data_IF_198016220484
#
_entry.id   IF_198016220484
#
_cell.length_a   1.000
_cell.length_b   1.000
_cell.length_c   1.000
_cell.angle_alpha   90.00
_cell.angle_beta   90.00
_cell.angle_gamma   90.00
#
_symmetry.space_group_name_H-M   'P 1'
#
loop_
_entity.id
_entity.type
_entity.pdbx_description
1 polymer ?
#
# COMPACT_ATOMS: atom_id res chain seq x y z
N UNK A 1 22.85 30.16 -22.10
CA UNK A 1 22.45 28.90 -23.02
C UNK A 1 23.83 28.04 -22.97
N UNK A 2 23.87 26.68 -23.18
CA UNK A 2 24.46 25.82 -22.99
C UNK A 2 24.49 25.04 -23.97
N UNK A 3 25.55 25.32 -24.79
CA UNK A 3 25.64 24.98 -26.31
C UNK A 3 26.73 23.97 -26.03
N UNK A 4 25.46 22.43 -26.43
CA UNK A 4 25.89 21.18 -26.41
C UNK A 4 26.87 21.22 -27.43
N UNK A 5 28.38 20.85 -28.09
CA UNK A 5 28.85 21.07 -28.92
C UNK A 5 28.47 20.11 -30.02
N UNK A 6 28.04 20.79 -30.85
CA UNK A 6 27.66 20.09 -32.93
C UNK A 6 25.80 19.88 -32.65
N UNK A 7 25.09 19.96 -31.17
CA UNK A 7 23.85 20.02 -31.25
C UNK A 7 22.95 21.23 -31.50
N UNK A 8 21.77 21.39 -31.68
CA UNK A 8 20.48 22.30 -31.55
C UNK A 8 19.66 22.55 -30.23
N UNK A 9 19.51 21.06 -30.03
CA UNK A 9 18.78 21.36 -28.53
C UNK A 9 19.19 19.98 -27.90
N UNK A 10 19.22 19.93 -26.16
CA UNK A 10 19.84 18.96 -25.49
C UNK A 10 18.87 17.09 -26.26
N UNK A 11 17.11 17.19 -26.85
CA UNK A 11 16.80 16.73 -27.11
C UNK A 11 17.17 15.49 -28.26
N UNK A 12 18.03 16.48 -29.17
CA UNK A 12 18.93 16.20 -30.05
C UNK A 12 20.46 15.82 -29.90
N UNK A 13 20.84 15.86 -28.86
CA UNK A 13 22.39 15.40 -28.24
C UNK A 13 21.59 13.85 -27.58
N UNK A 14 20.50 13.66 -26.72
CA UNK A 14 19.91 12.86 -25.99
C UNK A 14 19.62 11.22 -26.92
N UNK A 15 19.22 12.25 -28.37
CA UNK A 15 18.79 10.95 -29.25
C UNK A 15 19.78 10.78 -29.79
N UNK A 16 21.15 10.97 -30.15
CA UNK A 16 22.42 10.75 -30.95
C UNK A 16 22.53 9.01 -30.53
N UNK A 17 22.95 8.95 -31.80
CA UNK A 17 23.74 7.49 -31.85
C UNK A 17 24.77 7.08 -30.75
N UNK A 18 25.52 8.05 -30.39
CA UNK A 18 26.57 7.60 -29.47
C UNK A 18 26.32 7.94 -28.14
N UNK A 19 25.22 8.46 -27.90
CA UNK A 19 24.67 8.54 -26.11
C UNK A 19 23.30 7.33 -26.09
N UNK A 20 22.67 7.10 -27.08
CA UNK A 20 22.12 5.84 -27.20
C UNK A 20 23.20 4.47 -26.99
N UNK A 21 23.92 4.40 -27.94
CA UNK A 21 25.27 3.50 -27.98
C UNK A 21 25.79 3.49 -26.18
N UNK A 22 25.88 4.81 -25.97
CA UNK A 22 26.25 4.60 -24.63
C UNK A 22 25.43 3.84 -23.25
N UNK A 23 24.33 4.34 -23.36
CA UNK A 23 23.13 4.28 -22.61
C UNK A 23 23.00 2.96 -22.71
N UNK A 24 23.11 2.44 -23.91
CA UNK A 24 22.51 0.90 -24.22
C UNK A 24 24.29 0.20 -23.28
N UNK A 25 25.36 0.50 -23.27
CA UNK A 25 25.87 -0.40 -22.80
C UNK A 25 26.47 -0.35 -21.19
N UNK A 26 25.98 0.73 -20.87
CA UNK A 26 25.42 1.04 -19.44
C UNK A 26 24.21 0.27 -18.75
N UNK A 27 23.24 -0.08 -20.01
CA UNK A 27 22.03 -0.57 -19.02
C UNK A 27 22.88 -1.89 -18.98
N UNK A 28 23.22 -2.78 -20.04
CA UNK A 28 24.06 -4.00 -20.55
C UNK A 28 24.61 -4.44 -19.33
N UNK A 29 25.54 -2.99 -18.45
CA UNK A 29 26.46 -3.23 -17.26
C UNK A 29 25.79 -3.56 -16.00
N UNK A 30 24.53 -3.23 -15.94
CA UNK A 30 23.57 -2.72 -14.62
C UNK A 30 23.23 -4.04 -14.33
N UNK A 31 23.47 -3.63 -12.66
CA UNK A 31 23.32 -4.77 -11.95
C UNK A 31 22.06 -5.23 -12.17
N UNK A 32 21.80 -6.99 -12.47
CA UNK A 32 20.61 -7.48 -12.04
C UNK A 32 19.37 -7.12 -11.11
N UNK A 33 18.89 -6.45 -11.04
CA UNK A 33 17.72 -5.90 -9.93
C UNK A 33 17.18 -6.64 -9.20
N UNK A 34 17.60 -6.73 -8.09
CA UNK A 34 16.94 -7.86 -7.04
C UNK A 34 16.10 -6.89 -6.01
N UNK A 35 14.58 -8.06 -6.60
CA UNK A 35 13.38 -7.32 -5.86
C UNK A 35 13.55 -7.73 -4.58
N UNK A 36 13.49 -6.69 -3.71
CA UNK A 36 12.93 -6.88 -2.09
C UNK A 36 12.16 -8.63 -1.83
N UNK A 37 12.12 -8.95 -0.83
CA UNK A 37 11.39 -10.34 -0.57
C UNK A 37 10.14 -9.98 -0.36
N UNK A 38 9.10 -10.47 -0.46
CA UNK A 38 8.00 -10.70 0.24
C UNK A 38 7.86 -11.40 1.47
N UNK A 39 7.05 -10.51 2.52
CA UNK A 39 6.79 -11.51 3.57
C UNK A 39 6.28 -13.02 3.32
N UNK A 40 6.53 -13.48 4.69
CA UNK A 40 6.10 -14.45 4.88
C UNK A 40 4.93 -14.57 5.31
N UNK A 41 4.00 -15.81 5.63
CA UNK A 41 2.84 -15.41 6.05
C UNK A 41 2.72 -15.03 7.91
N UNK A 42 3.83 -16.59 8.72
CA UNK A 42 3.87 -15.55 9.43
C UNK A 42 4.45 -14.19 9.74
N UNK A 43 5.23 -13.99 9.19
CA UNK A 43 5.61 -11.94 9.28
C UNK A 43 4.28 -11.54 9.50
N UNK A 44 3.34 -11.57 8.97
CA UNK A 44 1.94 -11.12 8.14
C UNK A 44 1.33 -11.09 9.46
N UNK A 45 0.55 -12.37 9.88
CA UNK A 45 0.24 -12.67 10.73
C UNK A 45 0.53 -12.13 12.52
N UNK A 46 2.20 -11.86 12.99
CA UNK A 46 3.06 -11.76 13.51
C UNK A 46 2.65 -9.97 13.74
N UNK A 47 2.35 -9.36 12.87
CA UNK A 47 2.47 -8.01 12.31
C UNK A 47 0.91 -7.61 12.51
N UNK A 48 -0.33 -8.60 12.53
CA UNK A 48 -1.76 -8.38 12.95
C UNK A 48 -1.62 -8.21 14.38
N UNK A 49 -0.80 -9.38 14.98
CA UNK A 49 -1.07 -9.58 16.34
C UNK A 49 -0.41 -8.47 16.94
N UNK A 50 0.70 -7.39 16.59
CA UNK A 50 1.33 -6.41 17.37
C UNK A 50 0.25 -5.62 17.22
N UNK A 51 -0.49 -5.78 16.13
CA UNK A 51 -1.99 -4.16 15.56
C UNK A 51 -2.69 -4.26 16.94
N UNK A 52 -3.25 -5.65 17.35
CA UNK A 52 -4.26 -5.90 18.26
C UNK A 52 -3.93 -6.32 19.79
N UNK A 53 -2.32 -6.80 19.71
CA UNK A 53 -1.99 -7.05 21.63
C UNK A 53 -1.25 -6.38 21.60
N UNK A 54 -0.70 -5.67 21.45
CA UNK A 54 0.73 -5.01 21.67
C UNK A 54 0.48 -3.71 22.41
N UNK A 55 1.29 -3.84 24.41
CA UNK A 55 1.10 -3.10 24.98
C UNK A 55 1.18 -1.15 24.92
N UNK A 56 1.94 -1.07 23.00
CA UNK A 56 2.71 0.14 22.99
C UNK A 56 1.76 0.73 21.77
N UNK A 57 0.83 1.65 22.04
CA UNK A 57 0.12 2.16 21.00
C UNK A 57 0.57 2.75 19.83
N UNK A 58 2.03 3.12 19.86
CA UNK A 58 2.57 3.66 18.73
C UNK A 58 3.08 2.53 17.98
N UNK A 59 3.45 1.09 18.60
CA UNK A 59 3.14 -0.03 17.69
C UNK A 59 2.15 -0.56 16.65
N UNK A 60 1.31 -0.13 17.71
CA UNK A 60 0.24 -0.57 17.26
C UNK A 60 -0.12 -0.02 15.72
N UNK A 61 -0.51 1.85 15.71
CA UNK A 61 -0.67 1.97 14.72
C UNK A 61 0.51 1.69 13.63
N UNK A 62 1.59 1.69 13.94
CA UNK A 62 2.71 1.34 12.98
C UNK A 62 2.55 -0.11 12.69
N UNK A 63 2.40 -0.97 13.02
CA UNK A 63 2.10 -2.68 12.43
C UNK A 63 0.61 -2.04 11.66
N UNK A 64 -0.29 -1.64 12.10
CA UNK A 64 -2.00 -1.63 12.04
C UNK A 64 -1.34 -1.03 9.83
N UNK A 65 -0.65 0.05 9.88
CA UNK A 65 -0.58 0.53 8.90
C UNK A 65 0.36 -0.12 7.64
N UNK A 66 1.10 -1.08 8.47
CA UNK A 66 1.94 -2.66 7.68
C UNK A 66 0.81 -2.98 7.27
N UNK A 67 0.04 -3.41 8.16
CA UNK A 67 -1.34 -4.60 7.92
C UNK A 67 -2.12 -4.05 6.25
N UNK A 68 -2.66 -2.66 6.29
CA UNK A 68 -3.33 -2.30 5.61
C UNK A 68 -2.06 -2.46 4.08
N UNK A 69 -0.68 -2.25 4.06
CA UNK A 69 -0.11 -1.97 3.21
C UNK A 69 0.01 -3.20 2.34
N UNK A 70 0.14 -4.35 3.41
CA UNK A 70 0.12 -5.95 2.79
C UNK A 70 -1.49 -6.43 2.49
N UNK A 71 -2.61 -6.58 3.53
CA UNK A 71 -3.71 -6.73 2.92
C UNK A 71 -4.53 -5.87 1.84
N UNK A 72 -4.14 -4.37 1.74
CA UNK A 72 -4.02 -4.22 0.13
C UNK A 72 -3.68 -3.83 -0.38
N UNK A 73 -2.43 -4.38 -0.41
CA UNK A 73 -1.74 -4.62 -1.74
C UNK A 73 -0.92 -2.99 -2.23
N UNK A 74 -0.63 -2.74 -1.01
CA UNK A 74 -0.20 -0.96 -1.84
C UNK A 74 0.92 -1.06 -1.47
N UNK A 75 1.48 0.30 -1.92
CA UNK A 75 2.89 0.77 -1.76
C UNK A 75 2.78 2.12 -0.39
N UNK A 76 3.97 2.01 0.13
CA UNK A 76 3.54 2.97 1.59
C UNK A 76 3.40 4.51 0.97
N UNK A 77 3.62 4.87 -0.03
CA UNK A 77 3.11 6.57 -0.86
C UNK A 77 1.82 6.28 -1.54
N UNK A 78 1.34 5.02 -1.23
CA UNK A 78 -0.41 4.94 -2.23
C UNK A 78 -1.19 5.02 -0.97
N UNK A 79 -0.55 4.17 0.00
CA UNK A 79 -1.64 4.56 1.18
C UNK A 79 -1.23 5.70 1.99
N UNK A 80 -0.41 6.23 1.96
CA UNK A 80 -0.20 8.14 2.19
C UNK A 80 -0.81 8.50 1.32
N UNK A 81 -1.23 8.45 0.44
CA UNK A 81 -2.46 9.49 -0.22
C UNK A 81 -3.94 8.55 -0.33
N UNK A 82 -4.56 7.75 0.50
CA UNK A 82 -5.56 8.02 0.71
C UNK A 82 -6.23 8.91 1.65
N UNK A 83 -7.51 9.37 0.92
CA UNK A 83 -7.96 10.35 1.73
C UNK A 83 -9.13 10.18 2.36
N UNK A 84 -9.79 9.25 2.16
CA UNK A 84 -11.17 8.41 2.56
C UNK A 84 -11.15 6.99 3.02
N UNK A 85 -11.49 6.45 3.66
CA UNK A 85 -11.65 5.16 4.40
C UNK A 85 -13.42 4.62 4.72
N UNK A 86 -13.81 3.73 4.15
CA UNK A 86 -15.29 3.62 4.94
C UNK A 86 -14.74 2.16 5.03
N UNK A 87 -15.82 1.70 5.85
CA UNK A 87 -15.89 0.18 6.65
C UNK A 87 -17.67 -0.33 6.54
N UNK A 88 -17.41 -1.26 5.96
CA UNK A 88 -18.31 -2.37 5.30
C UNK A 88 -18.25 -3.77 5.98
N UNK A 89 -18.49 -3.90 7.60
CA UNK A 89 -18.75 -4.36 8.36
C UNK A 89 -19.78 -6.11 7.99
N UNK A 90 -19.23 -7.07 7.83
CA UNK A 90 -20.17 -8.40 7.59
C UNK A 90 -20.74 -9.23 8.76
N UNK A 91 -21.88 -8.89 9.02
CA UNK A 91 -22.30 -9.48 10.15
C UNK A 91 -22.95 -10.81 10.12
N UNK A 92 -23.01 -12.30 10.84
CA UNK A 92 -23.78 -13.31 11.47
C UNK A 92 -24.72 -13.59 12.37
N UNK A 93 -26.08 -13.35 12.33
CA UNK A 93 -26.88 -13.14 13.68
C UNK A 93 -26.25 -11.98 14.67
N UNK A 94 -26.17 -10.93 14.11
CA UNK A 94 -25.38 -9.77 14.96
C UNK A 94 -23.83 -10.15 15.10
N UNK A 95 -23.02 -10.81 15.07
CA UNK A 95 -21.84 -11.41 15.09
C UNK A 95 -20.89 -10.73 13.98
N UNK A 96 -19.67 -9.83 14.53
CA UNK A 96 -19.30 -9.38 13.10
C UNK A 96 -18.39 -11.14 12.96
N UNK A 97 -18.62 -11.71 11.35
CA UNK A 97 -17.48 -12.42 10.75
C UNK A 97 -16.58 -12.17 9.98
N UNK A 98 -16.65 -10.72 9.22
CA UNK A 98 -15.78 -10.46 8.41
C UNK A 98 -16.09 -8.90 7.81
N UNK A 99 -15.40 -8.22 6.55
CA UNK A 99 -15.38 -7.07 6.54
C UNK A 99 -14.62 -6.59 5.51
N UNK A 100 -15.06 -5.22 4.81
CA UNK A 100 -13.76 -4.67 3.57
C UNK A 100 -14.27 -3.28 4.47
N UNK A 101 -12.96 -3.12 4.10
CA UNK A 101 -12.29 -1.07 4.21
C UNK A 101 -12.55 -0.91 2.36
N UNK A 102 -13.36 -0.28 2.13
CA UNK A 102 -13.13 0.63 1.00
C UNK A 102 -11.92 1.67 1.42
N UNK A 103 -11.21 2.19 0.56
CA UNK A 103 -10.40 3.45 0.49
C UNK A 103 -10.65 4.02 -0.92
N UNK A 104 -10.25 5.98 -1.05
CA UNK A 104 -10.00 5.98 -1.77
C UNK A 104 -8.75 7.17 -2.37
N UNK A 105 -7.87 6.55 -2.89
CA UNK A 105 -6.45 7.41 -3.32
C UNK A 105 -6.61 7.67 -3.97
N UNK A 106 -5.88 9.54 -3.72
CA UNK A 106 -5.62 10.58 -4.88
C UNK A 106 -3.96 9.82 -6.27
N UNK A 107 -4.84 9.83 -7.26
CA UNK A 107 -3.75 9.32 -8.06
C UNK A 107 -2.57 9.57 -7.97
N UNK A 108 -1.43 8.64 -8.66
CA UNK A 108 -0.35 8.87 -8.15
C UNK A 108 0.79 9.43 -9.77
N UNK A 109 2.02 9.81 -9.24
CA UNK A 109 2.58 10.72 -10.31
C UNK A 109 2.98 9.70 -11.61
N UNK A 110 3.05 8.48 -11.56
CA UNK A 110 2.98 7.83 -12.84
C UNK A 110 1.84 7.59 -13.95
N UNK A 111 0.25 8.24 -13.10
CA UNK A 111 -0.36 8.47 -14.11
C UNK A 111 -0.53 9.73 -15.76
N UNK A 112 -0.48 8.77 -16.37
CA UNK A 112 0.11 9.76 -17.75
C UNK A 112 -0.94 10.45 -18.69
N UNK A 113 -2.06 10.46 -18.30
CA UNK A 113 -3.12 11.04 -18.81
C UNK A 113 -3.97 11.71 -17.43
N UNK A 114 -4.71 12.95 -17.96
CA UNK A 114 -5.08 14.14 -17.17
C UNK A 114 -6.47 13.62 -16.31
N UNK A 115 -7.25 12.93 -16.79
CA UNK A 115 -8.75 11.94 -16.45
C UNK A 115 -8.11 10.56 -15.41
N UNK A 116 -6.53 9.97 -15.63
CA UNK A 116 -5.84 9.20 -14.56
C UNK A 116 -5.69 9.87 -13.24
N UNK A 117 -5.15 10.91 -13.68
CA UNK A 117 -4.89 11.95 -12.43
C UNK A 117 -5.83 12.48 -11.17
N UNK A 118 -7.40 12.20 -12.10
CA UNK A 118 -8.15 12.81 -10.96
C UNK A 118 -9.40 11.85 -11.07
N UNK A 119 -9.34 10.14 -11.46
CA UNK A 119 -9.81 8.96 -10.71
C UNK A 119 -9.52 8.64 -9.63
N UNK A 120 -10.28 8.00 -8.85
CA UNK A 120 -9.64 7.67 -7.16
C UNK A 120 -9.21 6.28 -7.87
N UNK A 121 -8.33 5.45 -6.99
CA UNK A 121 -8.08 4.18 -7.23
C UNK A 121 -9.14 4.07 -6.17
N UNK A 122 -10.06 2.69 -6.55
CA UNK A 122 -10.43 2.10 -5.13
C UNK A 122 -9.45 0.95 -4.55
N UNK A 123 -9.73 1.29 -3.42
CA UNK A 123 -8.39 -0.10 -2.62
C UNK A 123 -9.69 -0.82 -1.74
N UNK A 124 -9.93 -1.77 -2.02
CA UNK A 124 -10.46 -2.82 -0.98
C UNK A 124 -9.69 -3.58 -0.43
N UNK A 125 -9.72 -3.86 1.28
CA UNK A 125 -8.72 -4.15 1.97
C UNK A 125 -9.73 -4.90 3.02
N UNK A 126 -9.51 -6.30 2.84
CA UNK A 126 -10.17 -6.95 3.84
C UNK A 126 -9.67 -6.75 5.42
N UNK A 127 -11.35 -6.32 6.22
CA UNK A 127 -10.69 -6.36 7.65
C UNK A 127 -9.84 -7.08 8.64
N UNK A 128 -10.05 -8.27 8.21
CA UNK A 128 -9.67 -9.94 8.70
C UNK A 128 -8.33 -10.48 7.81
N UNK A 129 -7.29 -10.56 8.66
CA UNK A 129 -6.30 -11.50 8.21
C UNK A 129 -5.77 -12.53 8.39
N UNK A 130 -4.95 -13.18 8.19
CA UNK A 130 -4.46 -14.84 8.59
C UNK A 130 -4.51 -14.91 10.78
N UNK A 131 -4.68 -13.96 10.91
CA UNK A 131 -4.90 -13.98 12.46
C UNK A 131 -6.19 -14.14 12.85
N UNK A 132 -7.46 -13.76 12.12
CA UNK A 132 -8.88 -13.91 12.17
C UNK A 132 -9.16 -12.51 13.26
N UNK A 133 -8.37 -11.62 13.41
CA UNK A 133 -8.92 -10.31 14.58
C UNK A 133 -9.03 -9.24 13.85
N UNK A 134 -9.74 -8.24 14.14
CA UNK A 134 -10.30 -7.52 13.51
C UNK A 134 -9.18 -6.26 13.73
N UNK A 135 -7.90 -6.27 12.89
CA UNK A 135 -6.63 -5.63 13.01
C UNK A 135 -6.94 -3.86 13.05
N UNK A 136 -8.11 -3.69 11.79
CA UNK A 136 -8.64 -2.12 11.84
C UNK A 136 -8.96 -1.65 12.63
N UNK A 137 -10.12 -2.22 13.66
CA UNK A 137 -10.70 -1.36 14.97
C UNK A 137 -8.97 -1.42 15.66
N UNK A 138 -8.59 -2.06 16.47
CA UNK A 138 -7.24 -2.13 16.77
C UNK A 138 -6.54 -0.73 16.47
N UNK A 139 -6.07 -0.59 15.10
CA UNK A 139 -5.19 0.07 14.50
C UNK A 139 -6.33 1.84 14.59
N UNK A 140 -7.26 1.76 14.51
CA UNK A 140 -8.35 3.06 14.67
C UNK A 140 -7.96 3.38 16.15
N UNK A 141 -8.27 2.93 17.04
CA UNK A 141 -8.25 2.67 17.99
C UNK A 141 -7.07 3.55 19.01
N UNK A 142 -6.00 3.07 18.80
CA UNK A 142 -4.88 3.00 18.89
C UNK A 142 -3.95 4.69 18.07
N UNK A 143 -4.93 4.64 17.54
CA UNK A 143 -4.67 6.12 16.53
C UNK A 143 -5.37 7.40 17.38
N UNK A 144 -6.64 6.91 18.00
CA UNK A 144 -7.27 7.82 19.14
C UNK A 144 -6.74 7.94 20.28
N UNK A 145 -6.11 6.77 20.55
CA UNK A 145 -5.14 7.18 22.23
C UNK A 145 -4.00 7.92 22.19
N UNK A 146 -3.60 8.22 20.60
CA UNK A 146 -2.49 8.65 20.36
C UNK A 146 -2.73 10.29 20.30
N UNK A 147 -3.84 10.48 20.07
CA UNK A 147 -4.43 11.91 19.94
C UNK A 147 -4.60 11.93 18.44
N UNK A 148 -4.39 11.31 17.71
CA UNK A 148 -4.10 11.30 15.80
C UNK A 148 -5.74 12.17 15.55
N UNK A 149 -5.65 12.79 14.81
CA UNK A 149 -6.54 13.21 13.65
C UNK A 149 -7.87 11.97 13.21
N UNK A 150 -8.93 11.76 13.79
CA UNK A 150 -9.80 10.95 13.07
C UNK A 150 -9.50 11.23 11.74
N UNK A 151 -9.78 9.63 10.95
CA UNK A 151 -10.15 9.27 9.91
C UNK A 151 -11.39 9.40 9.59
N UNK A 152 -11.22 10.44 7.89
CA UNK A 152 -12.89 10.94 7.39
C UNK A 152 -13.37 9.75 6.68
N UNK A 153 -14.83 9.33 6.31
CA UNK A 153 -15.46 8.72 5.81
C UNK A 153 -15.79 9.23 4.44
N UNK A 154 -15.99 8.48 3.17
CA UNK A 154 -15.91 9.15 1.80
C UNK A 154 -17.27 10.12 2.03
N UNK A 155 -18.80 9.94 2.69
CA UNK A 155 -19.77 10.56 3.17
C UNK A 155 -19.56 11.91 3.56
N UNK A 156 -18.51 11.51 4.85
CA UNK A 156 -18.39 13.08 5.75
C UNK A 156 -16.84 13.95 4.99
N UNK A 157 -16.02 13.16 4.12
CA UNK A 157 -15.40 14.01 3.29
C UNK A 157 -15.77 15.26 2.25
N UNK A 158 -17.45 14.74 1.57
CA UNK A 158 -18.22 15.45 0.93
C UNK A 158 -18.58 16.71 1.28
N UNK A 159 -18.64 17.04 3.12
CA UNK A 159 -19.67 18.09 3.07
C UNK A 159 -18.22 19.04 4.05
N UNK A 160 -17.34 18.35 3.98
CA UNK A 160 -16.20 19.11 5.05
C UNK A 160 -14.75 19.55 4.03
N UNK A 161 -14.96 21.18 3.08
CA UNK A 161 -14.02 21.73 2.72
C UNK A 161 -12.03 21.37 3.29
N UNK A 162 -12.15 21.43 4.84
CA UNK A 162 -11.32 21.77 5.83
C UNK A 162 -10.89 20.39 5.55
N UNK A 163 -11.38 19.57 5.45
CA UNK A 163 -10.60 17.92 5.08
C UNK A 163 -10.71 17.39 4.07
N UNK A 164 -10.78 18.45 2.90
CA UNK A 164 -10.53 17.83 1.59
C UNK A 164 -8.58 17.33 1.93
N UNK A 165 -7.88 17.80 2.04
CA UNK A 165 -6.46 17.51 2.51
C UNK A 165 -6.29 15.82 2.71
N UNK A 166 -7.03 15.49 3.18
CA UNK A 166 -7.09 14.15 3.98
C UNK A 166 -6.29 14.17 5.04
N UNK A 167 -6.56 13.18 5.71
CA UNK A 167 -5.78 13.07 7.05
C UNK A 167 -4.36 11.41 6.83
N UNK A 168 -3.26 11.50 7.13
CA UNK A 168 -2.69 11.10 7.23
C UNK A 168 -2.91 9.57 7.83
N UNK A 169 -2.49 8.57 7.41
CA UNK A 169 -3.01 7.20 8.32
C UNK A 169 -1.75 6.68 9.03
N UNK A 170 -0.80 7.18 8.64
CA UNK A 170 0.53 7.05 9.78
C UNK A 170 0.95 8.23 9.82
N UNK A 171 0.92 9.52 10.21
CA UNK A 171 1.52 10.67 10.32
C UNK A 171 3.08 10.36 10.46
N UNK A 172 4.01 11.33 10.15
CA UNK A 172 5.35 10.71 10.33
C UNK A 172 5.61 11.64 11.94
N UNK A 173 6.58 10.62 13.08
CA UNK A 173 6.80 10.77 13.79
C UNK A 173 8.45 11.61 14.11
N UNK A 174 7.90 13.10 14.77
CA UNK A 174 9.16 13.66 14.96
C UNK A 174 10.32 13.33 16.26
N UNK A 175 11.21 13.78 16.28
CA UNK A 175 12.48 13.46 17.45
C UNK A 175 11.79 13.83 18.34
N UNK A 176 11.29 14.63 18.60
CA UNK A 176 10.43 15.41 20.27
C UNK A 176 9.27 14.44 20.50
N UNK A 177 8.74 13.31 19.78
CA UNK A 177 7.92 12.50 19.53
C UNK A 177 6.78 12.80 19.33
N UNK A 178 6.86 14.00 18.88
CA UNK A 178 5.49 14.63 18.39
C UNK A 178 5.10 14.24 16.41
N UNK A 179 3.78 14.29 16.33
CA UNK A 179 3.38 13.46 14.83
C UNK A 179 3.01 14.87 14.12
N UNK A 180 3.73 14.64 13.15
CA UNK A 180 3.51 15.87 11.96
C UNK A 180 2.34 15.80 11.19
N UNK A 181 2.24 16.88 10.69
CA UNK A 181 1.00 16.65 9.92
C UNK A 181 0.99 16.00 8.37
N UNK A 182 2.31 15.77 8.21
CA UNK A 182 2.79 14.77 6.68
C UNK A 182 3.35 13.39 6.64
N UNK A 183 2.66 12.43 6.32
CA UNK A 183 2.51 10.94 5.88
C UNK A 183 3.90 10.65 6.20
N UNK A 184 4.01 9.43 6.39
CA UNK A 184 5.69 8.95 6.95
C UNK A 184 6.31 8.50 5.29
N UNK A 185 7.08 8.62 5.59
CA UNK A 185 8.35 8.49 4.39
C UNK A 185 8.52 6.73 4.28
N UNK A 186 8.57 6.17 2.98
CA UNK A 186 8.92 4.62 2.77
C UNK A 186 10.00 4.13 3.22
N UNK A 187 11.07 5.28 3.69
CA UNK A 187 13.04 4.68 4.73
C UNK A 187 12.12 4.95 6.01
N UNK A 188 11.16 5.66 6.66
CA UNK A 188 10.89 5.81 7.48
C UNK A 188 9.77 4.09 8.03
N UNK A 189 9.06 3.99 7.26
CA UNK A 189 8.27 2.93 7.18
C UNK A 189 8.94 1.29 6.80
N UNK A 190 10.47 1.12 6.20
CA UNK A 190 11.04 0.40 6.21
C UNK A 190 12.07 0.17 7.63
N UNK A 191 12.21 1.08 8.17
CA UNK A 191 13.03 1.19 9.30
C UNK A 191 12.65 0.71 10.73
N UNK A 192 10.81 1.04 10.53
CA UNK A 192 9.65 1.02 11.20
C UNK A 192 9.68 -0.72 11.28
N UNK A 193 9.07 -1.06 9.98
CA UNK A 193 8.71 -2.57 9.92
C UNK A 193 9.90 -3.75 10.56
N UNK A 194 11.17 -3.32 10.29
CA UNK A 194 12.13 -3.79 10.27
C UNK A 194 12.42 -4.16 11.66
N UNK A 195 11.94 -2.97 12.98
CA UNK A 195 12.01 -2.87 14.20
C UNK A 195 11.30 -4.15 14.77
N UNK A 196 9.24 -3.98 14.31
CA UNK A 196 8.65 -4.66 14.35
C UNK A 196 8.73 -5.83 14.15
N UNK A 197 9.19 -6.23 13.29
CA UNK A 197 9.60 -7.35 12.96
C UNK A 197 10.81 -8.11 14.04
N UNK A 198 11.78 -7.94 14.01
CA UNK A 198 12.63 -7.50 14.92
C UNK A 198 12.19 -8.30 16.21
N UNK A 199 11.59 -7.16 16.60
CA UNK A 199 10.78 -7.02 17.89
C UNK A 199 9.69 -8.25 18.44
N UNK A 200 9.45 -8.78 17.24
CA UNK A 200 8.57 -10.41 17.58
C UNK A 200 9.67 -11.86 17.22
N UNK A 201 10.77 -11.32 17.25
CA UNK A 201 11.59 -12.55 17.04
C UNK A 201 11.90 -12.73 15.53
N UNK A 202 11.70 -12.54 14.71
CA UNK A 202 12.04 -12.27 13.35
C UNK A 202 13.61 -12.92 13.19
N UNK A 203 14.11 -13.30 12.45
CA UNK A 203 15.64 -13.06 12.40
C UNK A 203 16.34 -12.42 11.53
N UNK A 204 17.60 -12.09 12.05
CA UNK A 204 18.16 -10.96 10.68
C UNK A 204 18.57 -11.31 9.42
N UNK A 205 18.77 -12.11 9.08
CA UNK A 205 19.10 -13.05 7.91
C UNK A 205 17.52 -12.91 7.16
N UNK A 206 16.98 -12.89 7.93
CA UNK A 206 15.24 -13.54 6.99
C UNK A 206 14.80 -11.78 6.64
N UNK A 207 14.88 -10.46 7.70
CA UNK A 207 14.65 -9.66 7.53
C UNK A 207 15.77 -8.70 6.42
N UNK A 208 16.97 -8.98 6.01
CA UNK A 208 17.87 -8.76 5.09
C UNK A 208 17.21 -8.33 3.69
N UNK A 209 16.29 -8.50 3.29
CA UNK A 209 15.87 -8.54 1.93
C UNK A 209 14.39 -7.70 1.88
N UNK A 210 13.53 -7.23 3.29
CA UNK A 210 12.54 -6.71 3.73
C UNK A 210 12.77 -5.18 3.47
N UNK A 211 12.06 -4.80 2.95
CA UNK A 211 11.65 -2.87 3.17
C UNK A 211 9.98 -3.25 2.65
N UNK A 212 9.74 -1.28 2.95
CA UNK A 212 8.41 -1.23 2.74
C UNK A 212 7.75 -1.49 1.25
N UNK A 213 8.69 -1.92 0.46
CA UNK A 213 8.26 -2.33 -0.90
C UNK A 213 7.53 -4.15 -0.71
N UNK A 214 8.15 -4.64 0.04
CA UNK A 214 7.75 -5.84 0.16
C UNK A 214 6.04 -6.00 0.68
N UNK A 215 5.67 -5.14 1.40
CA UNK A 215 4.06 -5.54 1.27
C UNK A 215 3.50 -5.38 0.21
N UNK A 216 3.51 -4.61 -0.49
CA UNK A 216 2.49 -4.67 -1.83
C UNK A 216 2.78 -6.31 -2.53
N UNK A 217 3.84 -6.54 -2.77
CA UNK A 217 4.43 -7.72 -3.42
C UNK A 217 3.96 -9.04 -2.39
N UNK A 218 4.01 -8.92 -1.25
CA UNK A 218 3.38 -9.98 -0.19
C UNK A 218 2.61 -11.53 -0.73
N UNK A 219 1.07 -10.45 -0.69
CA UNK A 219 -0.09 -11.09 -1.24
C UNK A 219 -0.12 -11.62 -2.57
N UNK A 220 0.11 -10.82 -3.29
CA UNK A 220 0.51 -11.07 -5.15
C UNK A 220 1.62 -12.28 -4.78
N UNK A 221 2.64 -12.25 -4.29
CA UNK A 221 3.47 -13.76 -4.50
C UNK A 221 2.68 -14.70 -3.96
N UNK A 222 1.92 -14.43 -2.65
CA UNK A 222 1.16 -15.85 -1.57
C UNK A 222 0.13 -16.21 -2.86
N UNK A 223 -0.52 -15.51 -3.72
CA UNK A 223 -1.68 -15.70 -4.46
C UNK A 223 -1.23 -16.48 -5.64
N UNK A 224 -0.24 -16.09 -6.26
CA UNK A 224 0.44 -16.83 -7.75
C UNK A 224 0.76 -18.04 -7.02
N UNK A 225 1.36 -18.29 -6.04
CA UNK A 225 1.97 -19.48 -5.29
C UNK A 225 0.53 -20.07 -4.86
N UNK A 226 -0.74 -20.01 -4.75
CA UNK A 226 -1.32 -20.83 -4.56
C UNK A 226 -2.58 -20.73 -5.45
N UNK A 227 -1.96 -20.17 -6.97
CA UNK A 227 -2.25 -20.83 -8.10
C UNK A 227 -3.32 -19.80 -8.26
N UNK A 228 -3.78 -18.59 -8.24
CA UNK A 228 -4.78 -17.86 -8.20
C UNK A 228 -4.42 -17.26 -9.66
N UNK A 229 -5.25 -17.24 -10.62
CA UNK A 229 -4.95 -16.69 -12.18
C UNK A 229 -4.47 -15.49 -12.59
N UNK A 230 -3.69 -15.76 -13.57
CA UNK A 230 -3.08 -14.11 -13.60
C UNK A 230 -4.46 -12.83 -13.72
N UNK A 231 -5.09 -12.76 -14.47
CA UNK A 231 -6.10 -11.49 -14.38
C UNK A 231 -6.83 -11.46 -13.47
N UNK A 232 -7.05 -11.90 -11.87
CA UNK A 232 -7.26 -12.14 -10.90
C UNK A 232 -6.53 -11.02 -10.11
N UNK A 233 -5.29 -12.03 -10.26
CA UNK A 233 -4.06 -11.68 -9.83
C UNK A 233 -3.05 -9.74 -10.28
N UNK A 234 -3.44 -10.06 -11.70
CA UNK A 234 -3.49 -8.24 -12.22
C UNK A 234 -4.31 -7.15 -11.43
N UNK A 235 -5.71 -7.64 -11.01
CA UNK A 235 -6.74 -6.64 -10.24
C UNK A 235 -6.54 -6.67 -9.11
N UNK A 236 -5.98 -7.44 -8.75
CA UNK A 236 -5.59 -7.49 -7.14
C UNK A 236 -4.42 -6.70 -6.98
N UNK A 237 -3.68 -6.38 -7.72
CA UNK A 237 -2.67 -5.61 -8.06
C UNK A 237 -2.98 -4.34 -8.37
N UNK A 238 -3.63 -3.62 -8.66
CA UNK A 238 -4.51 -2.32 -9.28
C UNK A 238 -4.10 -2.13 -10.89
N UNK A 239 -3.67 -3.50 -11.55
CA UNK A 239 -3.20 -3.47 -12.59
C UNK A 239 -4.53 -3.59 -13.74
N UNK A 240 -4.83 -2.13 -14.38
CA UNK A 240 -5.90 -2.34 -15.56
C UNK A 240 -5.04 -3.39 -16.64
N UNK A 241 -5.39 -3.95 -17.31
CA UNK A 241 -5.23 -4.22 -18.79
C UNK A 241 -5.62 -3.17 -19.85
N UNK A 242 -4.52 -3.00 -20.63
CA UNK A 242 -4.26 -2.06 -21.72
C UNK A 242 -5.89 -2.81 -22.58
N UNK A 243 -7.05 -1.81 -23.00
CA UNK A 243 -7.83 -1.97 -23.27
C UNK A 243 -9.38 -2.56 -22.96
N UNK A 244 -9.20 -2.61 -21.74
CA UNK A 244 -10.15 -2.75 -20.93
C UNK A 244 -10.39 -1.62 -19.57
N UNK A 245 -10.04 -0.64 -20.22
CA UNK A 245 -9.95 0.39 -19.58
C UNK A 245 -11.42 1.07 -18.87
N UNK A 246 -12.10 0.49 -19.80
CA UNK A 246 -13.90 1.23 -20.17
C UNK A 246 -14.47 0.07 -18.65
N UNK A 247 -14.70 -0.79 -19.35
CA UNK A 247 -15.00 -1.71 -18.49
C UNK A 247 -14.49 -1.77 -17.01
N UNK A 248 -13.38 -1.28 -16.58
CA UNK A 248 -13.07 -0.89 -15.22
C UNK A 248 -13.45 0.09 -14.90
N UNK A 249 -13.04 1.30 -15.63
CA UNK A 249 -14.07 2.55 -15.01
C UNK A 249 -15.65 2.44 -14.60
N UNK A 250 -15.94 1.93 -15.04
CA UNK A 250 -17.96 1.80 -14.80
C UNK A 250 -18.08 0.56 -14.00
N UNK A 251 -17.33 -0.71 -13.79
CA UNK A 251 -17.53 -1.24 -12.47
C UNK A 251 -17.27 -1.06 -11.72
N UNK A 252 -18.12 -0.42 -10.71
CA UNK A 252 -17.36 0.54 -9.15
C UNK A 252 -17.30 -0.93 -8.66
N UNK A 253 -17.58 -2.09 -8.49
CA UNK A 253 -16.86 -3.22 -7.53
C UNK A 253 -16.13 -4.48 -8.11
N UNK A 254 -15.66 -4.23 -9.03
CA UNK A 254 -15.02 -4.80 -10.09
C UNK A 254 -13.74 -5.48 -9.30
N UNK A 255 -13.28 -5.42 -8.05
CA UNK A 255 -12.58 -5.90 -7.10
C UNK A 255 -13.04 -6.72 -5.83
N UNK A 256 -14.59 -6.72 -6.21
CA UNK A 256 -14.94 -8.08 -5.05
C UNK A 256 -14.77 -9.40 -5.42
N UNK A 257 -15.04 -9.56 -6.98
CA UNK A 257 -14.45 -11.33 -6.99
C UNK A 257 -12.97 -11.43 -6.64
N UNK A 258 -11.92 -10.58 -7.02
CA UNK A 258 -10.75 -10.84 -6.53
C UNK A 258 -10.22 -10.29 -5.70
N UNK A 259 -10.98 -9.55 -4.24
CA UNK A 259 -10.70 -9.65 -3.34
C UNK A 259 -11.54 -10.99 -2.71
N UNK A 260 -12.37 -11.09 -3.00
CA UNK A 260 -12.82 -12.64 -2.33
C UNK A 260 -11.75 -14.45 -2.57
N UNK A 261 -11.07 -13.85 -3.65
CA UNK A 261 -10.24 -15.09 -4.20
C UNK A 261 -9.40 -14.83 -2.94
N UNK A 262 -9.08 -13.98 -2.81
CA UNK A 262 -7.74 -13.15 -1.50
C UNK A 262 -8.54 -13.36 -0.19
N UNK A 263 -9.30 -13.89 0.39
CA UNK A 263 -10.12 -13.79 1.94
C UNK A 263 -9.77 -15.44 1.46
N UNK A 264 -10.18 -16.40 0.37
CA UNK A 264 -9.97 -17.82 -0.11
C UNK A 264 -8.99 -18.19 0.66
N UNK A 265 -7.55 -17.44 0.57
CA UNK A 265 -5.80 -17.36 0.52
C UNK A 265 -6.04 -17.08 2.03
N UNK A 266 -6.32 -16.23 2.64
CA UNK A 266 -6.04 -16.03 4.02
C UNK A 266 -6.63 -16.77 5.03
N UNK A 267 -8.18 -17.76 4.58
CA UNK A 267 -8.23 -18.81 5.24
C UNK A 267 -9.87 -17.65 6.63
N UNK A 268 -10.24 -17.13 5.85
CA UNK A 268 -11.31 -15.83 6.14
C UNK A 268 -12.34 -16.24 6.33
N UNK A 269 -12.83 -17.06 5.99
CA UNK A 269 -14.14 -17.74 5.19
C UNK A 269 -14.96 -18.93 6.13
#
# INVERSE_FOLDING_TARGET
MVHIVDFVDTDESATSPRCIGSAHRQFLGKKALRQKAALTALMVFALELVTVSTASPVNSVEAGLACLCVLGRLHVSDAGRIKFIDQEPLHDQGVLVGGFLEAAAVSTKIAKSKEKKTTFLPIVVPMFGFSGFNWWQAFVDARRSLGMTELVSATEGQFCAILAEGVPLLPRRMQDGTWSAQPAKADEVTAMLLRLLASVGCEAAALKEVASHSMKATLLSMAAKYGVDLRTRQLLGYHVVKGEESALNYGRDNLGAPVHELEKLLGTQ
#
